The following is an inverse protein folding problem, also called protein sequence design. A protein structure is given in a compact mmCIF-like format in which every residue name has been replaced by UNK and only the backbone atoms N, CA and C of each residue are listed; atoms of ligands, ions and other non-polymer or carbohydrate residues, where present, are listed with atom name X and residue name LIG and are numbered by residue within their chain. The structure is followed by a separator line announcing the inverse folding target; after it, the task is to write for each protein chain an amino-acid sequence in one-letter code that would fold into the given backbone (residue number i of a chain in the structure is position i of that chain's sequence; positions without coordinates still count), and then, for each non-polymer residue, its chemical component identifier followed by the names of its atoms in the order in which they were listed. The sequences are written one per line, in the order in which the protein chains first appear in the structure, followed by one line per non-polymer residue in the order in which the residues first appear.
data_IF_512189792782
#
_entry.id   IF_512189792782
#
_cell.length_a   1.000
_cell.length_b   1.000
_cell.length_c   1.000
_cell.angle_alpha   90.00
_cell.angle_beta   90.00
_cell.angle_gamma   90.00
#
_symmetry.space_group_name_H-M   'P 1'
#
loop_
_entity.id
_entity.type
_entity.pdbx_description
1 polymer ?
#
# COMPACT_ATOMS: atom_id res chain seq x y z
N UNK A 1 -1.84 8.64 0.80
CA UNK A 1 -0.56 8.10 -0.27
C UNK A 1 0.48 8.16 0.17
N UNK A 2 1.22 7.18 0.48
CA UNK A 2 2.67 7.35 0.39
C UNK A 2 3.21 6.41 -0.45
N UNK A 3 4.87 6.52 -0.68
CA UNK A 3 5.73 5.92 -1.56
C UNK A 3 7.02 5.39 -0.79
N UNK A 4 7.50 4.10 -1.11
CA UNK A 4 8.46 3.72 -1.06
C UNK A 4 9.30 3.10 -1.67
N UNK A 5 10.76 3.65 -1.58
CA UNK A 5 12.03 3.08 -2.32
C UNK A 5 12.74 2.61 -2.20
N UNK A 6 12.57 0.99 -2.77
CA UNK A 6 13.58 0.15 -2.45
C UNK A 6 15.10 0.20 -2.92
N UNK A 7 15.10 1.09 -3.93
CA UNK A 7 16.40 1.25 -4.54
C UNK A 7 16.41 0.45 -5.85
N UNK A 8 17.48 0.63 -6.84
CA UNK A 8 18.07 0.64 -8.05
C UNK A 8 16.80 1.09 -9.02
N UNK A 9 16.19 1.96 -8.47
CA UNK A 9 15.38 3.11 -9.49
C UNK A 9 13.95 2.52 -9.60
N UNK A 10 13.69 1.56 -8.43
CA UNK A 10 12.35 0.99 -7.61
C UNK A 10 11.46 1.82 -6.77
N UNK A 11 10.69 2.10 -7.33
CA UNK A 11 9.75 2.90 -6.24
C UNK A 11 8.16 2.32 -6.65
N UNK A 12 7.53 1.88 -5.46
CA UNK A 12 6.22 1.38 -4.95
C UNK A 12 5.61 2.72 -4.22
N UNK A 13 4.02 3.13 -4.71
CA UNK A 13 2.99 3.90 -4.47
C UNK A 13 2.40 2.58 -3.31
N UNK A 14 1.87 3.12 -2.13
CA UNK A 14 0.98 2.66 -1.55
C UNK A 14 -0.25 3.55 -0.98
N UNK A 15 -1.39 2.90 -1.18
CA UNK A 15 -2.53 3.49 -1.66
C UNK A 15 -3.73 2.96 -0.05
N UNK A 16 -4.33 3.63 0.66
CA UNK A 16 -4.56 3.08 1.93
C UNK A 16 -6.74 3.78 1.73
N UNK A 17 -7.04 2.72 2.01
CA UNK A 17 -8.67 3.75 2.10
C UNK A 17 -9.98 2.10 1.89
N UNK A 18 -10.90 2.52 2.18
CA UNK A 18 -11.82 1.52 1.34
C UNK A 18 -11.26 0.79 0.32
N UNK A 19 -12.13 -0.69 -0.17
CA UNK A 19 -11.72 -1.52 -0.94
C UNK A 19 -12.24 -1.37 -2.11
N UNK A 20 -13.18 -0.41 -2.39
CA UNK A 20 -14.04 0.34 -3.72
C UNK A 20 -12.92 1.37 -4.01
N UNK A 21 -12.73 2.28 -3.26
CA UNK A 21 -12.14 3.45 -3.40
C UNK A 21 -10.57 3.26 -4.16
N UNK A 22 -9.74 2.30 -3.36
CA UNK A 22 -8.25 1.32 -3.12
C UNK A 22 -8.28 0.67 -5.01
N UNK A 23 -9.14 -0.07 -5.12
CA UNK A 23 -9.55 -0.10 -6.40
C UNK A 23 -9.10 0.61 -7.41
N UNK A 24 -10.22 1.67 -7.47
CA UNK A 24 -10.97 2.52 -8.48
C UNK A 24 -8.98 3.60 -8.89
N UNK A 25 -8.90 3.86 -7.49
CA UNK A 25 -7.23 4.55 -7.42
C UNK A 25 -6.07 3.40 -8.43
N UNK A 26 -6.45 2.20 -7.92
CA UNK A 26 -5.18 1.29 -8.76
C UNK A 26 -5.52 1.06 -9.97
N UNK A 27 -6.65 0.99 -10.49
CA UNK A 27 -7.31 1.25 -12.30
C UNK A 27 -6.47 2.65 -12.77
N UNK A 28 -7.13 3.21 -12.20
CA UNK A 28 -6.32 4.86 -12.45
C UNK A 28 -5.29 5.24 -12.52
N UNK A 29 -4.49 4.69 -11.51
CA UNK A 29 -3.66 4.73 -11.49
C UNK A 29 -2.25 3.58 -13.00
N UNK A 30 -2.89 2.36 -12.92
CA UNK A 30 -2.08 1.57 -13.98
C UNK A 30 -2.38 2.24 -15.45
N UNK A 31 -3.38 2.65 -15.60
CA UNK A 31 -3.41 3.11 -16.78
C UNK A 31 -2.66 4.63 -16.97
N UNK A 32 -2.71 5.54 -16.14
CA UNK A 32 -1.55 6.70 -16.10
C UNK A 32 -0.26 6.30 -16.20
N UNK A 33 0.56 5.33 -15.27
CA UNK A 33 1.56 4.87 -15.03
C UNK A 33 2.26 4.16 -16.37
N UNK A 34 0.69 3.75 -17.32
CA UNK A 34 1.26 2.69 -18.52
C UNK A 34 1.71 3.83 -19.67
N UNK A 35 1.84 4.85 -19.39
CA UNK A 35 2.01 5.59 -20.22
C UNK A 35 3.44 6.79 -20.27
N UNK A 36 3.84 7.13 -18.76
CA UNK A 36 4.95 7.30 -18.70
C UNK A 36 6.08 6.10 -18.25
N UNK A 37 6.11 5.19 -17.43
CA UNK A 37 7.10 4.41 -17.60
C UNK A 37 6.25 2.96 -17.21
N UNK A 38 7.68 1.83 -16.82
CA UNK A 38 7.35 0.63 -16.41
C UNK A 38 6.80 0.37 -15.20
N UNK A 39 5.46 -0.35 -14.97
CA UNK A 39 4.92 -0.95 -14.37
C UNK A 39 5.31 -2.34 -13.97
N UNK A 40 5.86 -2.69 -12.76
CA UNK A 40 6.58 -3.73 -12.52
C UNK A 40 5.07 -4.65 -11.74
N UNK A 41 4.58 -3.91 -10.83
CA UNK A 41 3.35 -4.59 -10.54
C UNK A 41 2.74 -3.82 -9.66
N UNK A 42 0.90 -3.88 -9.59
CA UNK A 42 0.06 -3.98 -9.10
C UNK A 42 -0.78 -4.79 -8.14
N UNK A 43 -1.01 -4.73 -6.86
CA UNK A 43 -1.70 -5.67 -6.11
C UNK A 43 -2.29 -4.84 -4.99
N UNK A 44 -3.57 -4.98 -4.77
CA UNK A 44 -4.90 -5.15 -3.84
C UNK A 44 -4.74 -6.06 -2.71
N UNK A 45 -4.24 -5.74 -1.76
CA UNK A 45 -4.66 -6.44 0.03
C UNK A 45 -6.28 -5.82 0.40
N UNK A 46 -7.16 -6.60 0.30
CA UNK A 46 -8.22 -5.98 1.10
C UNK A 46 -8.70 -5.37 2.37
N UNK A 47 -8.07 -6.67 2.95
CA UNK A 47 -7.62 -6.14 4.54
C UNK A 47 -6.20 -7.45 5.08
N UNK A 48 -5.00 -6.19 5.15
CA UNK A 48 -4.14 -6.72 5.62
C UNK A 48 -4.24 -7.34 6.88
N UNK A 49 -3.06 -8.58 7.22
CA UNK A 49 -3.16 -8.28 8.76
C UNK A 49 -2.16 -7.31 9.62
N UNK A 50 -3.10 -7.51 10.57
CA UNK A 50 -2.55 -5.94 11.85
C UNK A 50 -1.11 -6.17 11.73
N UNK A 51 -0.16 -7.51 12.04
CA UNK A 51 0.94 -7.55 12.13
C UNK A 51 2.19 -6.97 11.05
N UNK A 52 1.14 -6.87 9.44
CA UNK A 52 1.47 -6.21 8.63
C UNK A 52 1.81 -5.08 8.23
N UNK A 53 0.74 -4.08 9.38
CA UNK A 53 0.59 -3.04 9.49
C UNK A 53 1.71 -2.54 10.29
N UNK A 54 1.85 -3.01 11.26
CA UNK A 54 2.59 -2.80 12.51
C UNK A 54 4.05 -2.84 12.13
N UNK A 55 4.56 -3.64 10.83
CA UNK A 55 6.48 -3.76 10.87
C UNK A 55 6.74 -3.34 9.39
N UNK A 56 5.67 -3.42 8.60
CA UNK A 56 5.49 -2.81 6.99
C UNK A 56 5.19 -0.95 7.05
N UNK A 57 5.97 -0.75 6.37
CA UNK A 57 6.10 1.51 5.67
C UNK A 57 4.87 1.26 4.69
N UNK A 58 3.45 0.97 5.83
CA UNK A 58 2.33 0.78 4.98
C UNK A 58 1.46 2.42 4.99
N UNK A 59 1.65 3.71 5.84
CA UNK A 59 1.11 4.32 6.23
C UNK A 59 0.15 4.79 7.58
N UNK A 60 -0.18 2.89 8.00
CA UNK A 60 -0.93 2.73 9.36
C UNK A 60 -0.06 2.11 10.49
N UNK A 61 1.37 2.47 10.33
CA UNK A 61 1.77 1.83 11.52
C UNK A 61 1.26 1.73 12.94
N UNK A 62 0.99 2.75 13.66
CA UNK A 62 0.36 2.95 14.66
C UNK A 62 -0.64 2.75 15.11
N UNK A 63 -1.94 2.77 13.87
CA UNK A 63 -3.05 0.96 14.18
C UNK A 63 -2.33 0.19 14.09
N UNK A 64 -1.63 -0.70 13.64
CA UNK A 64 -1.07 -2.11 13.80
C UNK A 64 -0.77 -1.82 14.59
N UNK A 65 0.36 -1.46 15.60
CA UNK A 65 0.77 -1.35 17.10
C UNK A 65 -0.59 -1.38 17.87
N UNK A 66 -1.46 -0.98 17.63
CA UNK A 66 -2.22 -0.31 18.91
C UNK A 66 -3.27 -1.62 18.98
N UNK A 67 -3.53 -2.65 17.72
CA UNK A 67 -4.31 -3.88 17.84
C UNK A 67 -3.49 -4.77 18.16
N UNK A 68 -1.87 -4.70 18.04
CA UNK A 68 -1.23 -6.28 18.71
C UNK A 68 -1.60 -6.09 20.55
N UNK A 69 -0.89 -4.59 20.73
CA UNK A 69 -0.72 -4.39 22.05
C UNK A 69 -1.83 -4.83 22.66
N UNK A 70 -3.47 -4.42 22.07
CA UNK A 70 -4.31 -4.94 22.65
C UNK A 70 -5.08 -6.83 23.19
N UNK A 71 -4.32 -7.29 22.12
CA UNK A 71 -4.49 -8.48 22.55
C UNK A 71 -3.80 -9.64 23.50
N UNK A 72 -2.68 -9.06 24.40
CA UNK A 72 -1.74 -9.72 25.46
C UNK A 72 -2.52 -9.42 27.06
#
# INVERSE_FOLDING_TARGET
VSYEKTGGGYTTAIIRGDVAAVKAACDAGRSGASRVGEIVAVHIIARPHHNVDAVMPLGRTEEGKAEMKGKN
#
